data_IF_765907675654
#
_entry.id   IF_765907675654
#
_cell.length_a   1.000
_cell.length_b   1.000
_cell.length_c   1.000
_cell.angle_alpha   90.00
_cell.angle_beta   90.00
_cell.angle_gamma   90.00
#
_symmetry.space_group_name_H-M   'P 1'
#
loop_
_entity.id
_entity.type
_entity.pdbx_description
1 polymer ?
#
# COMPACT_ATOMS: atom_id res chain seq x y z
N UNK A 1 -32.20 -5.38 15.79
CA UNK A 1 -31.45 -4.38 16.44
C UNK A 1 -30.02 -4.79 16.57
N UNK A 2 -29.40 -4.30 14.92
CA UNK A 2 -28.45 -4.53 14.91
C UNK A 2 -27.60 -3.25 15.14
N UNK A 3 -26.41 -3.76 16.12
CA UNK A 3 -25.12 -2.41 15.81
C UNK A 3 -24.35 -2.24 15.08
N UNK A 4 -24.46 -1.05 14.67
CA UNK A 4 -23.45 -0.55 13.22
C UNK A 4 -22.31 0.51 14.48
N UNK A 5 -21.26 -0.45 13.88
CA UNK A 5 -20.30 0.13 14.63
C UNK A 5 -19.12 0.82 13.67
N UNK A 6 -19.15 2.19 13.84
CA UNK A 6 -18.09 2.68 13.73
C UNK A 6 -16.97 2.63 11.96
N UNK A 7 -17.85 3.20 10.93
CA UNK A 7 -17.02 3.37 10.09
C UNK A 7 -16.76 4.76 9.44
N UNK A 8 -15.51 5.11 9.38
CA UNK A 8 -15.25 6.46 9.53
C UNK A 8 -15.46 7.34 8.31
N UNK A 9 -16.97 7.95 8.17
CA UNK A 9 -18.18 7.84 7.15
C UNK A 9 -17.29 9.64 6.57
N UNK A 10 -16.41 10.11 6.70
CA UNK A 10 -15.89 11.44 6.31
C UNK A 10 -14.24 11.05 5.55
N UNK A 11 -13.72 10.31 4.83
CA UNK A 11 -12.86 10.70 4.36
C UNK A 11 -13.33 10.44 2.87
N UNK A 12 -13.51 11.28 2.03
CA UNK A 12 -13.35 11.30 0.60
C UNK A 12 -12.13 11.03 -0.08
N UNK A 13 -12.17 10.23 -1.18
CA UNK A 13 -10.93 9.35 -2.10
C UNK A 13 -11.42 9.93 -2.90
N UNK A 14 -10.04 10.40 -3.82
CA UNK A 14 -10.19 10.61 -5.21
C UNK A 14 -8.94 10.30 -5.98
N UNK A 15 -8.83 9.06 -6.80
CA UNK A 15 -7.72 8.28 -7.19
C UNK A 15 -8.14 9.33 -8.63
N UNK A 16 -6.57 9.73 -8.92
CA UNK A 16 -6.44 9.84 -10.59
C UNK A 16 -5.17 8.99 -10.87
N UNK A 17 -5.62 8.76 -11.91
CA UNK A 17 -4.04 7.65 -12.66
C UNK A 17 -4.59 6.23 -13.06
N UNK A 18 -3.29 5.35 -14.16
CA UNK A 18 -2.15 6.17 -14.20
C UNK A 18 -1.67 7.45 -15.04
N UNK A 19 -0.72 7.96 -14.63
CA UNK A 19 -0.24 9.42 -15.44
C UNK A 19 1.29 8.81 -15.73
N UNK A 20 1.25 9.82 -16.71
CA UNK A 20 2.64 9.82 -17.35
C UNK A 20 3.66 10.39 -16.96
N UNK A 21 4.72 10.73 -16.78
CA UNK A 21 5.94 11.43 -16.32
C UNK A 21 7.21 11.35 -17.01
N UNK A 22 7.17 12.74 -17.59
CA UNK A 22 7.84 12.52 -18.92
C UNK A 22 9.48 13.99 -18.99
N UNK A 23 9.91 13.96 -17.14
CA UNK A 23 10.52 14.93 -17.22
C UNK A 23 12.27 14.63 -16.58
N UNK A 24 12.86 15.29 -17.09
CA UNK A 24 14.39 15.07 -16.46
C UNK A 24 14.37 15.31 -15.27
N UNK A 25 15.29 14.59 -13.92
CA UNK A 25 15.58 15.27 -12.39
C UNK A 25 16.93 15.00 -12.37
N UNK A 26 17.27 16.39 -12.17
CA UNK A 26 18.70 16.93 -11.34
C UNK A 26 18.78 16.31 -10.39
N UNK A 27 19.55 15.41 -9.84
CA UNK A 27 20.17 14.88 -8.59
C UNK A 27 21.61 15.19 -8.17
N UNK A 28 22.25 16.14 -7.57
CA UNK A 28 23.87 16.35 -7.21
C UNK A 28 24.20 16.11 -9.07
N UNK A 29 23.77 17.31 -9.50
CA UNK A 29 24.00 17.57 -11.04
C UNK A 29 24.24 16.50 -12.28
N UNK A 30 23.68 15.39 -12.33
CA UNK A 30 23.54 14.32 -12.49
C UNK A 30 21.78 14.61 -13.33
N UNK A 31 21.78 14.23 -14.11
CA UNK A 31 20.01 14.04 -14.85
C UNK A 31 20.17 12.73 -15.11
N UNK A 32 18.88 12.69 -14.56
CA UNK A 32 17.97 11.50 -14.61
C UNK A 32 16.59 11.67 -15.94
N UNK A 33 16.84 11.18 -16.66
CA UNK A 33 15.83 10.88 -17.69
C UNK A 33 14.43 9.69 -17.18
N UNK A 34 13.33 10.74 -17.29
CA UNK A 34 12.53 9.82 -16.12
C UNK A 34 11.41 9.56 -17.15
N UNK A 35 10.54 8.56 -17.65
CA UNK A 35 9.87 7.68 -18.38
C UNK A 35 9.34 6.77 -18.04
N UNK A 36 8.29 7.31 -16.99
CA UNK A 36 7.25 6.20 -16.00
C UNK A 36 5.97 6.62 -15.60
N UNK A 37 5.15 5.86 -15.19
CA UNK A 37 3.60 5.89 -14.89
C UNK A 37 3.79 6.37 -13.50
N UNK A 38 2.69 6.75 -12.91
CA UNK A 38 2.38 7.59 -11.71
C UNK A 38 1.27 7.01 -11.03
N UNK A 39 0.71 7.01 -10.10
CA UNK A 39 -0.18 6.98 -9.25
C UNK A 39 -0.61 8.82 -8.65
N UNK A 40 -1.38 9.27 -8.43
CA UNK A 40 -1.87 10.43 -7.24
C UNK A 40 -3.06 9.98 -7.10
N UNK A 41 -3.40 9.63 -5.19
CA UNK A 41 -4.25 10.02 -4.79
C UNK A 41 -4.29 11.47 -4.00
N UNK A 42 -5.81 11.65 -3.64
CA UNK A 42 -5.89 12.70 -2.88
C UNK A 42 -7.31 12.19 -1.74
N UNK A 43 -6.69 12.76 -0.51
CA UNK A 43 -7.55 12.33 0.53
C UNK A 43 -7.85 13.05 1.09
N UNK A 44 -9.30 13.49 1.77
CA UNK A 44 -9.93 14.79 2.66
C UNK A 44 -11.19 14.55 3.48
N UNK A 45 -10.95 15.01 4.71
CA UNK A 45 -11.45 14.88 5.45
C UNK A 45 -11.17 15.09 7.49
N UNK A 46 -11.76 15.10 8.21
CA UNK A 46 -11.23 15.37 9.80
C UNK A 46 -10.61 14.63 10.03
N UNK A 47 -9.26 14.32 11.14
CA UNK A 47 -8.48 14.28 11.20
C UNK A 47 -8.49 14.06 12.26
N UNK A 48 -8.72 12.98 12.97
CA UNK A 48 -8.52 13.12 14.74
C UNK A 48 -7.12 12.94 15.33
N UNK A 49 -6.41 13.38 16.61
CA UNK A 49 -5.47 13.07 16.65
C UNK A 49 -5.09 11.91 17.21
N UNK A 50 -6.17 11.25 17.83
CA UNK A 50 -5.94 9.57 18.11
C UNK A 50 -5.97 8.92 17.10
N UNK A 51 -5.26 8.96 15.69
CA UNK A 51 -5.03 8.20 14.87
C UNK A 51 -4.12 6.99 14.77
N UNK A 52 -3.25 6.15 15.90
CA UNK A 52 -2.45 5.02 16.26
C UNK A 52 -3.21 3.78 15.90
N UNK A 53 -3.30 3.30 14.75
CA UNK A 53 -3.27 1.96 14.13
C UNK A 53 -2.87 1.36 12.71
N UNK A 54 -2.59 0.30 12.70
CA UNK A 54 -1.49 -0.22 11.87
C UNK A 54 -2.71 -0.72 10.42
N UNK A 55 -2.26 0.11 9.50
CA UNK A 55 -3.05 -0.25 8.21
C UNK A 55 -1.97 -0.07 7.39
N UNK A 56 -1.90 -0.69 5.76
CA UNK A 56 -1.18 -0.56 4.20
C UNK A 56 -1.65 0.35 3.68
N UNK A 57 -0.89 0.77 2.79
CA UNK A 57 -1.66 1.57 1.56
C UNK A 57 -0.68 0.59 0.51
N UNK A 58 -1.14 0.20 -0.57
CA UNK A 58 -0.33 -0.66 -1.21
C UNK A 58 -0.78 0.06 -2.59
N UNK A 59 0.48 -0.14 -3.57
CA UNK A 59 -0.04 0.19 -4.81
C UNK A 59 1.22 -0.85 -5.74
N UNK A 60 0.17 -0.67 -6.81
CA UNK A 60 1.32 -1.35 -7.90
C UNK A 60 1.11 -0.61 -9.57
N UNK A 61 1.74 -0.63 -10.22
CA UNK A 61 1.27 -0.39 -12.10
C UNK A 61 2.45 -1.32 -12.62
N UNK A 62 1.73 -2.11 -13.66
CA UNK A 62 2.25 -3.09 -14.87
C UNK A 62 2.32 -2.44 -16.26
N UNK A 63 1.33 -1.36 -16.12
CA UNK A 63 1.12 -0.50 -17.33
C UNK A 63 -0.09 0.45 -17.05
N UNK A 64 -0.46 1.08 -18.36
CA UNK A 64 -1.37 2.15 -18.35
C UNK A 64 -2.71 1.36 -17.98
N UNK A 65 -2.97 0.36 -18.35
CA UNK A 65 -4.28 -0.84 -18.31
C UNK A 65 -4.20 -1.58 -17.44
N UNK A 66 -3.08 -2.20 -16.64
CA UNK A 66 -2.88 -2.78 -15.42
C UNK A 66 -2.22 -2.07 -14.25
N UNK A 67 -2.95 -1.65 -13.22
CA UNK A 67 -2.78 -1.54 -12.04
C UNK A 67 -3.38 -1.45 -11.38
N UNK A 68 -3.17 -1.49 -10.04
CA UNK A 68 -4.54 -1.39 -8.12
C UNK A 68 -3.44 -0.52 -7.48
N UNK A 69 -4.46 0.01 -6.46
CA UNK A 69 -4.22 0.41 -5.06
C UNK A 69 -5.27 -0.18 -4.44
N UNK A 70 -4.62 -0.73 -3.05
CA UNK A 70 -5.57 -1.01 -2.13
C UNK A 70 -5.15 -0.24 -0.94
N UNK A 71 -6.06 -0.48 0.28
CA UNK A 71 -5.53 0.08 0.99
C UNK A 71 -5.98 -1.25 2.56
N UNK A 72 -5.73 -1.43 3.33
CA UNK A 72 -6.27 -2.48 4.72
C UNK A 72 -6.79 -1.61 5.69
N UNK A 73 -7.80 -2.72 6.15
CA UNK A 73 -8.88 -2.17 7.52
C UNK A 73 -7.73 -1.89 8.35
N UNK A 74 -7.96 -0.54 9.32
CA UNK A 74 -7.36 -0.38 10.49
C UNK A 74 -7.41 -1.34 11.75
N UNK A 75 -5.95 -1.31 11.89
CA UNK A 75 -5.80 -2.21 13.47
C UNK A 75 -6.54 -3.87 12.89
N UNK A 76 -6.27 -4.52 11.73
CA UNK A 76 -7.23 -5.50 11.74
C UNK A 76 -5.64 -6.49 11.56
N UNK A 77 -5.38 -7.65 12.13
CA UNK A 77 -4.53 -8.50 12.19
C UNK A 77 -4.28 -9.48 10.89
N UNK A 78 -5.79 -9.89 10.46
CA UNK A 78 -5.53 -10.24 9.19
C UNK A 78 -5.13 -9.52 7.41
N UNK A 79 -5.27 -7.66 8.16
CA UNK A 79 -5.35 -7.47 6.86
C UNK A 79 -6.43 -6.91 5.86
N UNK A 80 -7.44 -7.53 5.93
CA UNK A 80 -8.58 -7.27 5.03
C UNK A 80 -8.71 -6.11 4.20
N UNK A 81 -8.91 -5.98 2.50
CA UNK A 81 -8.73 -5.07 2.01
C UNK A 81 -9.98 -4.16 2.42
N UNK A 82 -10.35 -2.81 2.24
CA UNK A 82 -11.19 -1.96 2.94
C UNK A 82 -11.52 -0.69 1.77
N UNK A 83 -10.43 -0.44 1.29
CA UNK A 83 -11.02 0.53 -0.13
C UNK A 83 -9.83 0.38 -1.31
N UNK A 84 -9.92 0.82 -2.73
CA UNK A 84 -8.39 0.93 -3.70
C UNK A 84 -9.43 0.75 -4.83
N UNK A 85 -8.72 0.40 -5.93
CA UNK A 85 -9.09 0.62 -7.41
C UNK A 85 -8.57 -0.52 -8.24
N UNK A 86 -8.84 -1.34 -8.94
CA UNK A 86 -8.10 -2.14 -10.23
C UNK A 86 -8.82 -1.14 -11.51
N UNK A 87 -7.33 -1.02 -12.08
CA UNK A 87 -7.55 -1.00 -13.74
C UNK A 87 -6.78 -2.07 -14.06
N UNK A 88 -7.72 -2.62 -14.87
CA UNK A 88 -7.50 -3.44 -16.08
C UNK A 88 -8.54 -3.57 -17.25
N UNK A 89 -7.61 -3.75 -18.59
CA UNK A 89 -7.93 -3.56 -19.75
C UNK A 89 -8.32 -2.22 -19.72
N UNK A 90 -8.04 -1.33 -19.29
CA UNK A 90 -8.23 0.09 -19.34
C UNK A 90 -9.60 0.89 -18.55
N UNK A 91 -10.54 -0.18 -17.72
CA UNK A 91 -11.49 0.12 -16.98
C UNK A 91 -10.72 0.11 -15.42
N UNK A 92 -11.46 1.48 -14.93
CA UNK A 92 -11.51 1.23 -13.51
C UNK A 92 -12.36 0.91 -12.71
N UNK A 93 -12.09 0.41 -11.55
CA UNK A 93 -13.54 -0.10 -10.66
C UNK A 93 -13.08 0.07 -9.31
N UNK A 94 -14.06 -0.24 -8.29
CA UNK A 94 -13.68 0.18 -6.53
C UNK A 94 -13.17 -1.73 -6.46
N UNK A 95 -12.24 -1.97 -5.90
CA UNK A 95 -12.39 -3.19 -5.16
C UNK A 95 -12.75 -3.42 -3.87
N UNK A 96 -13.55 -4.04 -3.62
CA UNK A 96 -14.98 -4.42 -2.72
C UNK A 96 -14.85 -5.46 -1.98
N UNK A 97 -13.64 -6.37 -1.96
CA UNK A 97 -12.91 -7.10 -0.40
C UNK A 97 -11.57 -8.07 -1.29
N UNK A 98 -11.36 -8.70 -0.59
CA UNK A 98 -9.71 -9.06 -0.19
C UNK A 98 -9.30 -9.59 0.86
N UNK A 99 -7.74 -9.30 0.63
CA UNK A 99 -7.06 -9.79 1.55
C UNK A 99 -5.67 -9.35 1.12
N UNK A 100 -4.46 -9.12 2.24
CA UNK A 100 -3.18 -8.65 2.04
C UNK A 100 -2.77 -10.06 3.33
N UNK A 101 -1.31 -10.58 2.35
CA UNK A 101 -0.77 -11.10 3.01
C UNK A 101 0.74 -10.96 3.00
N UNK A 102 1.48 -10.90 4.15
CA UNK A 102 2.81 -10.44 4.28
C UNK A 102 3.92 -11.45 4.42
N UNK A 103 4.92 -11.60 4.13
CA UNK A 103 6.14 -12.31 5.21
C UNK A 103 7.07 -10.84 5.37
N UNK A 104 7.56 -11.37 6.76
CA UNK A 104 8.80 -10.48 6.96
C UNK A 104 10.25 -10.46 7.43
N UNK A 105 10.84 -9.87 6.54
CA UNK A 105 12.76 -10.23 7.24
C UNK A 105 12.81 -10.52 8.68
N UNK A 106 12.93 -11.71 9.25
CA UNK A 106 13.16 -11.75 10.63
C UNK A 106 14.28 -11.19 11.77
N UNK A 107 15.04 -10.31 10.69
CA UNK A 107 16.49 -9.48 11.66
C UNK A 107 15.82 -8.51 11.31
N UNK A 108 14.84 -8.03 10.40
CA UNK A 108 14.10 -6.05 10.71
C UNK A 108 13.35 -6.01 10.69
N UNK A 109 12.27 -6.96 10.34
CA UNK A 109 10.72 -6.56 10.51
C UNK A 109 10.06 -6.03 9.01
N UNK A 110 10.45 -5.56 8.45
CA UNK A 110 10.47 -5.09 7.24
C UNK A 110 9.84 -6.40 6.75
N UNK A 111 8.76 -5.63 5.85
CA UNK A 111 7.94 -6.49 5.06
C UNK A 111 8.97 -7.05 3.48
N UNK A 112 9.05 -8.10 3.49
CA UNK A 112 9.75 -8.86 2.69
C UNK A 112 9.14 -9.47 1.20
N UNK A 113 7.91 -10.05 1.12
CA UNK A 113 6.62 -10.46 0.43
C UNK A 113 5.27 -10.19 0.52
N UNK A 114 4.87 -9.73 -0.52
CA UNK A 114 3.55 -9.40 0.05
C UNK A 114 2.24 -10.42 -1.19
N UNK A 115 1.89 -10.71 -0.50
CA UNK A 115 0.52 -11.33 -1.76
C UNK A 115 -0.79 -10.01 -1.30
N UNK A 116 -1.47 -10.37 -2.29
CA UNK A 116 -2.95 -9.20 -2.73
C UNK A 116 -3.75 -10.22 -3.68
N UNK A 117 -4.67 -10.63 -3.08
CA UNK A 117 -5.82 -11.12 -3.63
C UNK A 117 -7.01 -10.13 -3.08
N UNK A 118 -8.34 -10.07 -4.02
CA UNK A 118 -9.43 -9.67 -4.22
C UNK A 118 -10.17 -9.24 -5.40
N UNK A 119 -11.32 -8.19 -5.19
CA UNK A 119 -12.22 -8.64 -6.45
C UNK A 119 -12.95 -7.13 -6.47
N UNK A 120 -13.14 -7.07 -7.51
CA UNK A 120 -13.40 -5.38 -7.79
C UNK A 120 -15.34 -5.08 -8.18
N UNK A 121 -15.63 -4.25 -8.18
CA UNK A 121 -17.16 -3.94 -8.33
C UNK A 121 -17.64 -4.47 -9.42
N UNK A 122 -16.76 -4.56 -10.90
CA UNK A 122 -17.13 -5.63 -11.84
C UNK A 122 -17.17 -6.90 -11.88
N UNK A 123 -16.71 -7.35 -10.75
CA UNK A 123 -16.61 -8.75 -10.73
C UNK A 123 -15.15 -9.51 -11.08
N UNK A 124 -14.42 -8.44 -11.13
CA UNK A 124 -12.62 -8.88 -11.85
C UNK A 124 -11.70 -9.36 -11.07
N UNK A 125 -11.10 -10.29 -10.65
CA UNK A 125 -10.01 -10.21 -9.96
C UNK A 125 -9.21 -10.26 -9.68
N UNK A 126 -8.41 -9.54 -8.66
CA UNK A 126 -7.19 -8.66 -8.40
C UNK A 126 -6.11 -9.86 -7.88
N UNK A 127 -5.31 -10.39 -8.18
CA UNK A 127 -3.71 -11.08 -7.91
C UNK A 127 -2.77 -10.40 -8.26
N UNK A 128 -2.10 -10.44 -7.23
CA UNK A 128 -0.55 -9.26 -7.01
C UNK A 128 0.49 -10.03 -6.15
N UNK A 129 1.38 -10.56 -6.68
CA UNK A 129 2.64 -11.17 -5.69
C UNK A 129 3.60 -10.19 -5.86
N UNK A 130 4.55 -9.72 -4.90
CA UNK A 130 4.96 -8.84 -4.90
C UNK A 130 6.24 -8.91 -4.04
N UNK A 131 7.13 -8.11 -4.60
CA UNK A 131 8.80 -8.81 -3.58
C UNK A 131 9.38 -7.54 -3.59
N UNK A 132 10.27 -6.75 -2.25
CA UNK A 132 11.04 -5.80 -1.80
C UNK A 132 12.17 -5.16 -2.51
N UNK A 133 12.30 -4.28 -3.30
CA UNK A 133 13.33 -4.55 -3.76
C UNK A 133 14.51 -3.46 -2.72
N UNK A 134 13.83 -2.13 -2.23
CA UNK A 134 14.10 -0.92 -1.30
C UNK A 134 13.78 -0.73 -0.38
N UNK A 135 13.47 0.33 0.53
CA UNK A 135 13.22 1.20 0.95
C UNK A 135 13.53 1.87 2.13
N UNK A 136 12.57 2.67 2.64
CA UNK A 136 12.55 3.78 3.33
C UNK A 136 12.08 3.64 4.64
N UNK A 137 12.20 4.57 5.93
CA UNK A 137 11.59 4.29 7.22
C UNK A 137 11.56 5.95 7.38
N UNK A 138 10.09 6.36 7.47
CA UNK A 138 9.83 7.47 7.46
C UNK A 138 9.20 7.76 9.25
N UNK A 139 9.57 8.16 10.04
CA UNK A 139 9.02 8.80 11.50
C UNK A 139 8.30 9.68 11.12
N UNK A 140 7.13 9.64 11.28
CA UNK A 140 5.64 10.56 11.35
C UNK A 140 5.51 10.51 12.82
N UNK A 141 5.02 11.66 13.58
CA UNK A 141 5.03 11.98 14.82
C UNK A 141 4.26 11.03 16.00
N UNK A 142 2.94 10.39 15.05
CA UNK A 142 2.64 9.56 15.64
C UNK A 142 2.69 8.09 15.39
N UNK A 143 3.41 7.78 14.27
CA UNK A 143 3.45 6.96 13.25
C UNK A 143 4.69 6.28 12.66
N UNK A 144 4.94 5.06 12.68
CA UNK A 144 6.28 4.83 11.51
C UNK A 144 5.11 4.15 10.25
N UNK A 145 6.36 4.74 9.47
CA UNK A 145 5.75 4.32 7.53
C UNK A 145 6.81 3.38 7.23
N UNK A 146 7.07 2.21 6.89
CA UNK A 146 8.05 1.38 6.32
C UNK A 146 7.68 1.26 5.16
N UNK A 147 8.25 2.40 3.98
CA UNK A 147 8.04 2.46 2.86
C UNK A 147 8.41 1.52 2.42
N UNK A 148 8.09 0.48 1.33
CA UNK A 148 8.77 -0.35 0.10
C UNK A 148 8.55 -0.44 -0.89
N UNK A 149 9.87 0.14 -1.86
CA UNK A 149 9.89 -0.58 -3.07
C UNK A 149 9.50 -1.56 -3.81
N UNK A 150 8.40 -1.75 -4.37
CA UNK A 150 7.97 -3.25 -4.47
C UNK A 150 8.21 -3.42 -5.99
N UNK A 151 8.79 -4.58 -6.48
CA UNK A 151 8.94 -5.47 -7.68
C UNK A 151 7.33 -6.46 -7.53
N UNK A 152 6.36 -5.82 -8.80
CA UNK A 152 5.34 -6.73 -8.50
C UNK A 152 5.16 -7.70 -9.99
N UNK A 153 4.54 -9.03 -9.63
CA UNK A 153 3.52 -9.78 -10.72
C UNK A 153 2.15 -9.07 -10.65
N UNK A 154 1.51 -8.69 -11.24
CA UNK A 154 -0.29 -7.84 -11.37
C UNK A 154 -0.78 -8.60 -12.21
N UNK A 155 -1.90 -9.39 -12.16
CA UNK A 155 -2.60 -10.56 -12.79
C UNK A 155 -1.91 -11.29 -14.42
N UNK A 156 -0.63 -11.35 -13.36
CA UNK A 156 0.69 -12.43 -14.92
C UNK A 156 1.18 -10.83 -15.81
N UNK A 157 1.33 -9.54 -15.24
CA UNK A 157 2.13 -8.78 -16.05
C UNK A 157 2.80 -8.07 -14.73
N UNK A 158 4.61 -7.73 -15.08
CA UNK A 158 5.27 -7.48 -14.48
C UNK A 158 5.27 -6.03 -14.14
N UNK A 159 5.32 -5.25 -12.87
CA UNK A 159 5.17 -3.89 -12.34
C UNK A 159 6.11 -3.61 -11.48
N UNK A 160 5.85 -2.14 -11.05
CA UNK A 160 6.22 -1.38 -9.77
C UNK A 160 5.56 -0.81 -9.14
N UNK A 161 5.97 -0.89 -7.91
CA UNK A 161 5.27 0.28 -6.82
C UNK A 161 5.42 0.28 -5.59
N UNK A 162 4.75 0.50 -4.43
CA UNK A 162 4.97 0.70 -3.35
C UNK A 162 3.68 -0.10 -1.97
N UNK A 163 4.36 -0.20 -1.25
CA UNK A 163 3.97 -0.82 0.43
C UNK A 163 4.36 -0.20 1.18
N UNK A 164 3.68 1.03 1.90
CA UNK A 164 3.22 2.08 2.93
C UNK A 164 3.18 0.71 4.00
N UNK A 165 3.67 0.57 4.77
CA UNK A 165 3.23 -0.50 5.83
C UNK A 165 3.37 0.27 7.01
N UNK A 166 2.36 0.83 7.73
CA UNK A 166 1.75 1.72 8.40
C UNK A 166 1.78 1.49 9.94
N UNK A 167 2.28 2.10 10.96
CA UNK A 167 2.69 1.57 12.15
C UNK A 167 2.37 2.48 12.92
N UNK A 168 1.70 2.11 14.40
CA UNK A 168 1.76 3.06 15.64
C UNK A 168 2.79 3.08 16.07
N UNK A 169 4.18 4.17 16.76
CA UNK A 169 5.53 3.93 16.90
C UNK A 169 4.74 2.65 18.39
N UNK A 170 4.29 2.61 19.23
CA UNK A 170 4.64 1.35 19.86
C UNK A 170 4.38 0.25 19.22
N UNK A 171 3.29 -0.48 18.40
CA UNK A 171 3.53 -1.48 17.83
C UNK A 171 4.47 -1.45 17.05
N UNK A 172 5.50 -0.66 16.49
CA UNK A 172 6.55 -1.15 15.86
C UNK A 172 7.45 -1.56 16.55
N UNK A 173 7.84 -0.33 17.75
CA UNK A 173 8.61 -0.67 19.04
C UNK A 173 8.47 -2.65 19.33
N UNK A 174 7.38 -2.64 19.36
CA UNK A 174 7.00 -3.88 20.28
C UNK A 174 7.54 -5.12 19.32
N UNK A 175 7.22 -5.08 17.88
CA UNK A 175 7.40 -5.73 16.95
C UNK A 175 9.07 -6.01 16.92
N UNK A 176 9.92 -5.09 16.96
CA UNK A 176 11.03 -4.98 17.15
C UNK A 176 11.78 -5.16 18.61
N UNK A 177 11.15 -5.45 19.64
CA UNK A 177 11.84 -6.50 20.72
C UNK A 177 11.88 -7.85 20.52
N UNK A 178 10.40 -8.05 20.35
CA UNK A 178 9.91 -9.73 19.89
C UNK A 178 11.07 -10.20 18.96
N UNK A 179 11.31 -9.31 17.55
CA UNK A 179 12.56 -9.99 16.82
C UNK A 179 14.10 -10.22 17.58
N UNK A 180 14.31 -9.00 18.55
CA UNK A 180 15.56 -9.03 18.99
C UNK A 180 15.66 -10.23 19.90
N UNK A 181 14.57 -10.55 20.87
CA UNK A 181 14.13 -11.79 21.84
C UNK A 181 14.35 -12.81 20.73
N UNK A 182 13.82 -13.06 19.66
CA UNK A 182 14.02 -14.76 19.12
C UNK A 182 14.98 -14.75 18.56
N UNK A 183 15.90 -13.29 18.15
CA UNK A 183 16.90 -14.01 16.97
C UNK A 183 18.32 -13.81 18.47
N UNK A 184 18.26 -14.03 19.55
CA UNK A 184 19.05 -14.51 20.35
C UNK A 184 18.67 -16.03 20.94
#
# INVERSE_FOLDING_TARGET
RSAFIGGCRQQRKVWNMPLVSQRPIDIRSRKIDIDCLAIRDRSWGPRPEHRPGRSAYVSGIASAECSFLVVTKWNDPDYPLTNGFLMLDGKIANVVSGQRRVTRNPETGVVETITIEGRDELGRELHATGRRLSGIIINRHSFIDSNGLIEWEINGQRGHGEDQDMWPVHGWAEMRRAQREASR
#
